data_IF_012817554777
#
_entry.id   IF_012817554777
#
_cell.length_a   1.000
_cell.length_b   1.000
_cell.length_c   1.000
_cell.angle_alpha   90.00
_cell.angle_beta   90.00
_cell.angle_gamma   90.00
#
_symmetry.space_group_name_H-M   'P 1'
#
loop_
_entity.id
_entity.type
_entity.pdbx_description
1 polymer ?
#
# COMPACT_ATOMS: atom_id res chain seq x y z
N UNK A 1 28.83 -27.15 4.84
CA UNK A 1 27.62 -27.35 5.53
C UNK A 1 28.40 -26.51 6.79
N UNK A 2 29.36 -26.82 7.03
CA UNK A 2 30.09 -26.97 8.72
C UNK A 2 31.14 -25.10 8.52
N UNK A 3 31.50 -24.94 7.38
CA UNK A 3 31.99 -23.67 7.30
C UNK A 3 31.28 -22.09 7.04
N UNK A 4 30.18 -23.00 6.85
CA UNK A 4 29.13 -21.43 6.60
C UNK A 4 28.94 -20.86 8.46
N UNK A 5 28.75 -22.10 9.31
CA UNK A 5 28.36 -21.88 10.33
C UNK A 5 29.54 -21.08 11.01
N UNK A 6 30.71 -21.12 10.66
CA UNK A 6 31.99 -21.08 11.38
C UNK A 6 32.33 -19.70 10.56
N UNK A 7 31.93 -19.30 9.37
CA UNK A 7 32.00 -17.87 8.89
C UNK A 7 30.74 -16.82 9.57
N UNK A 8 30.03 -17.23 10.44
CA UNK A 8 29.21 -16.53 11.54
C UNK A 8 27.66 -16.08 10.57
N UNK A 9 27.52 -17.46 9.57
CA UNK A 9 25.77 -17.22 9.08
C UNK A 9 25.15 -17.90 9.50
N UNK A 10 23.86 -17.21 9.47
CA UNK A 10 22.61 -17.36 10.42
C UNK A 10 22.19 -18.60 9.74
N UNK A 11 21.07 -19.61 10.20
CA UNK A 11 20.27 -20.46 9.43
C UNK A 11 18.86 -20.03 9.27
N UNK A 12 18.05 -20.23 8.70
CA UNK A 12 17.20 -19.19 8.03
C UNK A 12 15.62 -20.75 8.25
N UNK A 13 14.62 -20.35 8.29
CA UNK A 13 13.51 -21.44 8.71
C UNK A 13 13.15 -21.73 6.92
N UNK A 14 14.10 -20.89 6.01
CA UNK A 14 13.24 -21.12 4.78
C UNK A 14 14.18 -22.17 3.35
N UNK A 15 13.88 -22.87 3.06
CA UNK A 15 14.41 -23.65 2.45
C UNK A 15 14.63 -23.51 0.62
N UNK A 16 15.81 -23.72 0.46
CA UNK A 16 16.13 -23.59 -1.26
C UNK A 16 15.28 -23.77 -2.25
N UNK A 17 14.87 -23.08 -3.24
CA UNK A 17 13.72 -24.11 -4.24
C UNK A 17 13.99 -24.80 -5.22
N UNK A 18 15.25 -24.94 -5.30
CA UNK A 18 15.68 -25.51 -6.28
C UNK A 18 16.25 -27.18 -5.74
N UNK A 19 16.51 -27.04 -4.99
CA UNK A 19 17.45 -28.29 -4.11
C UNK A 19 16.61 -29.01 -2.55
N UNK A 20 15.58 -27.69 -2.15
CA UNK A 20 14.82 -28.32 -0.39
C UNK A 20 15.74 -28.03 0.19
N UNK A 21 17.10 -27.37 0.24
CA UNK A 21 18.20 -27.27 1.30
C UNK A 21 17.88 -26.06 2.05
N UNK A 22 18.25 -26.02 3.30
CA UNK A 22 18.01 -24.90 4.27
C UNK A 22 18.71 -23.94 3.95
N UNK A 23 18.28 -22.78 3.80
CA UNK A 23 19.34 -21.18 3.79
C UNK A 23 19.63 -21.05 4.62
N UNK A 24 21.15 -20.18 4.62
CA UNK A 24 21.74 -19.51 5.12
C UNK A 24 21.93 -17.77 5.37
N UNK A 25 21.51 -17.18 5.91
CA UNK A 25 21.90 -15.86 6.13
C UNK A 25 23.28 -15.44 6.13
N UNK A 26 23.59 -14.90 5.02
CA UNK A 26 25.19 -14.06 4.84
C UNK A 26 25.21 -12.98 5.85
N UNK A 27 26.28 -12.38 6.61
CA UNK A 27 26.36 -11.05 7.59
C UNK A 27 25.83 -10.00 6.86
N UNK A 28 25.51 -9.87 5.29
CA UNK A 28 25.45 -9.02 4.12
C UNK A 28 24.21 -8.84 3.85
N UNK A 29 22.83 -9.98 4.68
CA UNK A 29 21.81 -9.56 4.94
C UNK A 29 21.04 -10.91 3.63
N UNK A 30 21.85 -11.19 2.63
CA UNK A 30 21.65 -12.30 1.58
C UNK A 30 21.66 -13.33 2.02
N UNK A 31 20.67 -14.29 1.53
CA UNK A 31 20.21 -15.28 1.71
C UNK A 31 21.13 -16.26 0.71
N UNK A 32 21.94 -17.45 1.16
CA UNK A 32 22.74 -18.64 0.56
C UNK A 32 21.90 -19.62 0.37
N UNK A 33 22.36 -20.56 -0.53
CA UNK A 33 21.89 -22.22 -0.75
C UNK A 33 23.24 -22.59 -0.70
N UNK A 34 23.68 -22.93 0.70
CA UNK A 34 24.94 -23.88 0.85
C UNK A 34 25.17 -25.19 -0.09
N UNK A 35 24.23 -25.61 -0.59
CA UNK A 35 24.07 -27.12 -1.29
C UNK A 35 24.35 -26.52 -3.10
N UNK A 36 22.95 -25.77 -3.69
CA UNK A 36 23.62 -24.55 -4.67
C UNK A 36 24.92 -23.71 -5.12
N UNK A 37 25.23 -23.53 -4.25
CA UNK A 37 26.03 -22.03 -3.99
C UNK A 37 25.51 -21.20 -4.65
N UNK A 38 24.51 -20.86 -4.24
CA UNK A 38 23.49 -19.56 -5.41
C UNK A 38 23.33 -18.92 -4.16
N UNK A 39 22.96 -17.35 -4.75
CA UNK A 39 21.77 -16.35 -3.71
C UNK A 39 20.74 -17.09 -4.01
N UNK A 40 20.04 -16.73 -3.14
CA UNK A 40 18.02 -17.10 -2.76
C UNK A 40 17.74 -15.26 -2.79
N UNK A 41 17.00 -15.07 -3.79
CA UNK A 41 16.72 -14.32 -3.52
C UNK A 41 14.78 -13.80 -3.49
N UNK A 42 13.98 -13.73 -2.34
CA UNK A 42 12.95 -13.71 -1.78
C UNK A 42 11.97 -12.57 -2.21
N UNK A 43 11.30 -12.39 -3.70
CA UNK A 43 10.45 -11.72 -4.00
C UNK A 43 9.02 -11.89 -3.24
N UNK A 44 8.89 -10.81 -2.54
CA UNK A 44 7.33 -10.83 -1.87
C UNK A 44 6.42 -9.83 -2.85
N UNK A 45 5.71 -10.68 -3.65
CA UNK A 45 4.90 -10.23 -4.75
C UNK A 45 3.49 -9.66 -4.07
N UNK A 46 3.75 -9.66 -2.86
CA UNK A 46 2.29 -9.21 -2.04
C UNK A 46 2.62 -7.87 -1.61
N UNK A 47 3.42 -6.96 -1.18
CA UNK A 47 3.66 -5.59 -1.18
C UNK A 47 3.34 -4.79 -2.19
N UNK A 48 3.93 -5.32 -3.51
CA UNK A 48 3.53 -4.37 -4.58
C UNK A 48 2.28 -3.81 -5.11
N UNK A 49 1.64 -4.94 -5.34
CA UNK A 49 0.30 -5.50 -5.72
C UNK A 49 -0.93 -4.53 -4.80
N UNK A 50 -0.51 -4.59 -3.41
CA UNK A 50 -1.75 -4.39 -2.91
C UNK A 50 -1.28 -2.46 -2.52
N UNK A 51 0.11 -2.38 -2.80
CA UNK A 51 -0.09 -1.01 -2.47
C UNK A 51 -0.57 0.09 -3.85
N UNK A 52 -0.42 -0.74 -5.34
CA UNK A 52 -1.21 -0.48 -6.58
C UNK A 52 -2.37 -0.39 -6.62
N UNK A 53 -3.16 -1.64 -5.90
CA UNK A 53 -4.68 -2.02 -5.35
C UNK A 53 -4.87 -0.40 -4.73
N UNK A 54 -4.55 -0.26 -3.86
CA UNK A 54 -4.53 0.72 -2.53
C UNK A 54 -4.58 2.26 -2.88
N UNK A 55 -3.99 2.53 -3.87
CA UNK A 55 -3.38 3.80 -4.55
C UNK A 55 -4.87 3.82 -6.05
N UNK A 56 -5.23 2.84 -6.06
CA UNK A 56 -6.39 3.01 -7.43
C UNK A 56 -7.69 2.98 -7.02
N UNK A 57 -7.58 1.99 -5.66
CA UNK A 57 -8.80 2.24 -4.53
C UNK A 57 -9.20 3.90 -4.02
N UNK A 58 -8.17 4.73 -3.91
CA UNK A 58 -7.88 5.95 -3.58
C UNK A 58 -8.13 6.92 -4.47
N UNK A 59 -8.30 6.55 -5.74
CA UNK A 59 -8.32 7.25 -6.81
C UNK A 59 -9.87 7.23 -6.72
N UNK A 60 -10.21 6.17 -7.07
CA UNK A 60 -11.69 6.00 -7.58
C UNK A 60 -12.91 6.82 -6.45
N UNK A 61 -12.30 6.83 -5.24
CA UNK A 61 -12.94 7.60 -4.33
C UNK A 61 -12.84 8.78 -4.13
N UNK A 62 -11.37 9.40 -4.74
CA UNK A 62 -10.94 10.82 -4.99
C UNK A 62 -12.11 11.60 -6.28
N UNK A 63 -12.29 10.81 -7.59
CA UNK A 63 -13.60 11.09 -8.25
C UNK A 63 -14.39 11.17 -7.83
N UNK A 64 -15.11 10.36 -7.33
CA UNK A 64 -16.60 10.28 -6.85
C UNK A 64 -16.38 11.04 -6.25
N UNK A 65 -16.04 11.60 -4.79
CA UNK A 65 -15.96 13.03 -4.07
C UNK A 65 -16.08 13.90 -4.86
N UNK A 66 -15.09 14.55 -5.98
CA UNK A 66 -15.00 15.39 -6.71
C UNK A 66 -16.26 15.58 -7.82
N UNK A 67 -17.11 14.46 -8.12
CA UNK A 67 -18.42 14.29 -8.90
C UNK A 67 -19.21 14.71 -8.01
N UNK A 68 -19.53 14.36 -6.75
CA UNK A 68 -20.55 14.82 -5.76
C UNK A 68 -20.45 16.23 -4.84
N UNK A 69 -19.14 16.86 -4.77
CA UNK A 69 -19.31 17.71 -4.90
C UNK A 69 -19.62 19.10 -5.87
N UNK A 70 -19.58 18.89 -7.22
CA UNK A 70 -19.95 19.92 -8.44
C UNK A 70 -21.28 19.09 -8.58
N UNK A 71 -21.82 17.88 -8.25
CA UNK A 71 -23.44 17.65 -8.04
C UNK A 71 -24.03 18.26 -6.53
N UNK A 72 -23.76 18.85 -5.91
CA UNK A 72 -23.94 19.73 -4.67
C UNK A 72 -23.53 20.87 -4.77
N UNK A 73 -22.88 21.82 -5.62
CA UNK A 73 -22.67 23.10 -5.64
C UNK A 73 -23.63 23.88 -7.23
N UNK A 74 -23.94 22.75 -7.67
CA UNK A 74 -24.51 22.96 -8.68
C UNK A 74 -26.40 22.81 -8.38
N UNK A 75 -26.66 21.81 -7.29
CA UNK A 75 -27.86 22.35 -6.33
C UNK A 75 -27.78 23.45 -5.59
N UNK A 76 -26.77 23.99 -5.04
CA UNK A 76 -26.60 25.06 -4.06
C UNK A 76 -26.94 26.41 -4.88
N UNK A 77 -26.63 26.06 -5.96
CA UNK A 77 -26.91 27.71 -7.29
C UNK A 77 -28.55 27.96 -7.14
N UNK A 78 -28.98 26.58 -7.04
CA UNK A 78 -30.89 26.58 -7.25
C UNK A 78 -31.85 27.09 -6.10
N UNK A 79 -30.88 26.54 -4.85
CA UNK A 79 -31.61 26.43 -3.45
C UNK A 79 -31.82 28.25 -3.15
N UNK A 80 -33.20 28.32 -2.54
CA UNK A 80 -33.32 29.64 -2.40
C UNK A 80 -34.02 29.38 -0.91
N UNK A 81 -34.13 28.28 -0.15
CA UNK A 81 -34.73 27.36 0.99
C UNK A 81 -32.93 27.90 1.76
N UNK A 82 -33.09 29.07 2.75
CA UNK A 82 -31.82 28.69 3.79
C UNK A 82 -31.44 27.63 4.54
N UNK A 83 -32.67 26.90 5.28
CA UNK A 83 -32.10 25.43 5.58
C UNK A 83 -31.71 24.57 4.62
N UNK A 84 -32.29 23.95 3.90
CA UNK A 84 -31.87 23.17 2.21
C UNK A 84 -30.30 24.10 2.41
N UNK A 85 -30.08 25.12 2.33
CA UNK A 85 -28.51 25.70 1.95
C UNK A 85 -27.79 25.52 3.04
N UNK A 86 -28.08 25.66 3.88
CA UNK A 86 -27.62 25.41 5.49
C UNK A 86 -26.90 23.69 5.32
N UNK A 87 -27.96 22.62 4.70
CA UNK A 87 -27.72 21.33 4.86
C UNK A 87 -26.66 21.35 3.55
N UNK A 88 -26.82 21.85 2.11
CA UNK A 88 -26.00 21.29 1.34
C UNK A 88 -23.96 21.68 1.68
N UNK A 89 -23.88 22.98 2.67
CA UNK A 89 -23.17 23.67 2.90
C UNK A 89 -22.28 22.48 3.71
N UNK A 90 -23.56 21.73 5.09
CA UNK A 90 -22.52 21.05 5.70
C UNK A 90 -22.38 19.50 5.04
N UNK A 91 -22.79 19.04 3.92
CA UNK A 91 -22.40 17.53 2.86
C UNK A 91 -21.17 18.53 2.25
N UNK A 92 -21.22 19.71 2.05
CA UNK A 92 -20.08 20.08 1.01
C UNK A 92 -18.56 19.95 1.88
N UNK A 93 -18.90 20.44 3.18
CA UNK A 93 -17.64 20.41 3.60
C UNK A 93 -17.26 19.50 4.48
N UNK A 94 -17.83 18.29 4.60
CA UNK A 94 -17.88 16.99 4.73
C UNK A 94 -17.34 16.39 3.49
N UNK A 95 -17.36 16.45 2.24
CA UNK A 95 -16.82 15.89 1.18
C UNK A 95 -15.27 16.55 1.30
N UNK A 96 -15.32 18.03 1.23
CA UNK A 96 -13.91 18.43 1.16
C UNK A 96 -13.03 18.13 2.71
N UNK A 97 -13.57 17.75 3.63
CA UNK A 97 -12.82 17.02 4.80
C UNK A 97 -12.26 15.93 4.39
N UNK A 98 -12.88 14.93 4.00
CA UNK A 98 -12.96 13.59 3.12
C UNK A 98 -11.61 13.65 1.67
N UNK A 99 -11.70 14.46 1.15
CA UNK A 99 -10.83 14.82 -0.05
C UNK A 99 -9.18 15.04 0.60
N UNK A 100 -8.99 16.24 1.60
CA UNK A 100 -8.25 16.28 2.69
C UNK A 100 -7.49 15.18 2.97
N UNK A 101 -8.36 14.33 3.68
CA UNK A 101 -8.13 12.95 4.31
C UNK A 101 -7.34 11.87 3.10
N UNK A 102 -7.92 11.98 2.23
CA UNK A 102 -7.32 11.27 0.91
C UNK A 102 -5.99 11.46 0.90
N UNK A 103 -6.05 12.64 0.15
CA UNK A 103 -4.54 13.49 0.02
C UNK A 103 -3.91 13.29 1.06
N UNK A 104 -4.01 12.88 1.92
CA UNK A 104 -2.78 12.80 3.19
C UNK A 104 -2.47 11.27 3.12
N UNK A 105 -3.63 10.46 2.62
CA UNK A 105 -3.16 8.73 2.55
C UNK A 105 -2.37 8.97 1.30
N UNK A 106 -2.50 9.47 0.08
CA UNK A 106 -1.47 9.41 -0.91
C UNK A 106 0.02 9.47 -0.91
N UNK A 107 0.45 10.52 0.63
CA UNK A 107 1.67 11.24 0.53
C UNK A 107 2.52 10.40 1.82
N UNK A 108 1.83 9.00 2.37
CA UNK A 108 2.28 8.08 3.28
C UNK A 108 2.84 7.18 2.25
#
# INVERSE_FOLDING_TARGET
MTDLLRSGATLTSLSCPACSSPLFRLKNGDLWCGQCEKRVIVVKEEGEADEAQHLAALSMVEETIMVKMMEINERMRGANDPEELRQLSLLLSGLLENLKGIRALRKR
#
